data_IF_917152722238
#
_entry.id   IF_917152722238
#
_cell.length_a   1.000
_cell.length_b   1.000
_cell.length_c   1.000
_cell.angle_alpha   90.00
_cell.angle_beta   90.00
_cell.angle_gamma   90.00
#
_symmetry.space_group_name_H-M   'P 1'
#
loop_
_entity.id
_entity.type
_entity.pdbx_description
1 polymer ?
#
# COMPACT_ATOMS: atom_id res chain seq x y z
N UNK A 1 25.10 -3.02 -6.35
CA UNK A 1 26.61 -4.29 -5.48
C UNK A 1 27.33 -2.70 -5.20
N UNK A 2 28.21 -2.70 -4.19
CA UNK A 2 29.15 -1.83 -4.14
C UNK A 2 30.25 -2.21 -4.55
N UNK A 3 31.27 -1.47 -5.04
CA UNK A 3 32.65 -2.05 -5.16
C UNK A 3 33.93 -0.72 -4.71
N UNK A 4 34.74 -1.40 -4.02
CA UNK A 4 35.77 -0.74 -3.12
C UNK A 4 37.07 -1.49 -3.51
N UNK A 5 38.25 -0.41 -3.92
CA UNK A 5 39.48 -0.86 -4.07
C UNK A 5 39.94 -2.17 -5.03
N UNK A 6 38.52 -2.32 -6.02
CA UNK A 6 39.02 -3.78 -6.54
C UNK A 6 37.86 -4.67 -6.20
N UNK A 7 37.45 -4.76 -4.89
CA UNK A 7 36.65 -5.68 -4.42
C UNK A 7 35.33 -5.25 -4.65
N UNK A 8 34.46 -6.65 -4.84
CA UNK A 8 33.12 -6.55 -4.70
C UNK A 8 32.39 -7.07 -3.74
N UNK A 9 31.23 -6.06 -3.09
CA UNK A 9 30.49 -6.54 -2.14
C UNK A 9 29.25 -6.65 -2.27
N UNK A 10 28.53 -7.46 -1.37
CA UNK A 10 26.76 -7.98 -1.38
C UNK A 10 26.55 -7.51 -0.03
N UNK A 11 25.07 -6.69 0.13
CA UNK A 11 24.79 -5.88 1.20
C UNK A 11 24.40 -7.41 2.58
N UNK A 12 25.19 -7.14 3.43
CA UNK A 12 24.76 -7.90 4.59
C UNK A 12 23.79 -7.83 5.60
N UNK A 13 23.65 -6.29 6.12
CA UNK A 13 23.11 -5.75 6.76
C UNK A 13 22.46 -3.79 7.04
N UNK A 14 21.47 -3.61 7.14
CA UNK A 14 21.16 -2.19 7.13
C UNK A 14 20.79 -1.78 8.60
N UNK A 15 21.53 -0.88 9.14
CA UNK A 15 21.58 0.36 10.51
C UNK A 15 20.58 1.43 10.35
N UNK A 16 20.19 2.43 11.11
CA UNK A 16 20.10 3.54 10.62
C UNK A 16 21.15 4.70 10.88
N UNK A 17 22.22 3.90 11.06
CA UNK A 17 23.38 4.84 11.03
C UNK A 17 24.36 4.27 10.00
N UNK A 18 24.36 2.85 9.55
CA UNK A 18 25.45 2.52 8.55
C UNK A 18 24.84 1.37 7.44
N UNK A 19 25.57 1.05 6.50
CA UNK A 19 24.97 -0.46 5.37
C UNK A 19 26.45 -1.44 5.58
N UNK A 20 25.80 -2.48 5.95
CA UNK A 20 27.13 -3.54 6.61
C UNK A 20 27.37 -4.07 4.86
N UNK A 21 28.34 -4.64 4.52
CA UNK A 21 28.50 -5.24 3.27
C UNK A 21 29.35 -6.08 3.46
N UNK A 22 29.60 -7.21 2.66
CA UNK A 22 30.43 -8.40 2.46
C UNK A 22 30.87 -8.91 1.50
N UNK A 23 31.96 -9.92 1.39
CA UNK A 23 32.59 -10.40 0.10
C UNK A 23 31.93 -11.80 -0.33
N UNK A 24 30.96 -11.50 -1.36
CA UNK A 24 30.66 -12.68 -1.70
C UNK A 24 31.10 -14.23 -2.16
N UNK A 25 32.51 -14.26 -2.07
CA UNK A 25 33.68 -15.39 -1.86
C UNK A 25 33.36 -16.38 -0.37
N UNK A 26 32.29 -17.22 -0.96
CA UNK A 26 32.43 -17.98 0.67
C UNK A 26 33.55 -18.27 1.73
N UNK A 27 34.42 -18.37 0.89
CA UNK A 27 35.94 -18.34 2.12
C UNK A 27 36.69 -17.22 1.93
N UNK A 28 35.48 -16.26 2.05
CA UNK A 28 36.21 -14.90 2.12
C UNK A 28 35.61 -13.99 3.57
N UNK A 29 36.14 -13.66 4.49
CA UNK A 29 35.70 -12.99 5.61
C UNK A 29 35.33 -11.37 5.14
N UNK A 30 36.00 -10.68 3.93
CA UNK A 30 36.11 -9.23 3.85
C UNK A 30 34.68 -8.64 4.01
N UNK A 31 34.52 -7.68 4.63
CA UNK A 31 33.44 -6.31 4.61
C UNK A 31 33.95 -5.32 4.82
N UNK A 32 32.82 -4.13 4.31
CA UNK A 32 32.88 -3.05 4.23
C UNK A 32 32.00 -2.26 4.64
N UNK A 33 32.16 -1.46 5.58
CA UNK A 33 30.53 -0.65 5.96
C UNK A 33 30.60 0.72 5.38
N UNK A 34 29.41 1.22 5.34
CA UNK A 34 29.61 2.49 4.64
C UNK A 34 27.94 3.39 5.22
N UNK A 35 27.86 5.00 5.46
CA UNK A 35 27.10 5.29 5.59
C UNK A 35 25.79 4.95 4.97
N UNK A 36 24.82 5.58 5.47
CA UNK A 36 23.09 5.23 3.97
C UNK A 36 23.60 5.47 2.88
N UNK A 37 24.34 6.64 2.56
CA UNK A 37 24.04 7.19 1.63
C UNK A 37 25.01 6.33 0.54
N UNK A 38 26.48 5.68 1.20
CA UNK A 38 27.13 5.20 0.26
C UNK A 38 28.24 6.13 0.21
N UNK A 39 28.05 6.95 0.15
CA UNK A 39 29.15 7.93 -0.35
C UNK A 39 30.66 8.34 0.58
N UNK A 40 30.60 7.45 2.10
CA UNK A 40 31.44 7.66 3.47
C UNK A 40 31.53 6.52 3.55
N UNK A 41 32.50 5.53 3.97
CA UNK A 41 33.10 4.63 4.48
C UNK A 41 33.17 4.98 5.87
N UNK A 42 32.55 4.51 6.74
CA UNK A 42 32.40 4.58 7.76
C UNK A 42 33.33 3.82 9.09
N UNK A 43 34.20 2.50 8.52
CA UNK A 43 35.27 1.91 9.00
C UNK A 43 35.91 1.09 7.94
N UNK A 44 37.37 1.28 8.19
CA UNK A 44 38.20 0.64 7.41
C UNK A 44 37.73 -0.53 6.78
N UNK A 45 37.83 -0.97 5.62
CA UNK A 45 37.55 -2.64 5.22
C UNK A 45 38.26 -4.00 6.03
N UNK A 46 38.24 -4.86 6.21
CA UNK A 46 38.84 -5.80 6.48
C UNK A 46 39.38 -6.53 5.35
N UNK A 47 40.49 -6.78 5.60
CA UNK A 47 41.28 -7.69 4.70
C UNK A 47 40.74 -8.85 3.63
N UNK A 48 40.90 -9.33 3.12
CA UNK A 48 40.66 -10.44 1.51
C UNK A 48 41.54 -11.33 1.92
N UNK A 49 41.25 -12.27 1.99
CA UNK A 49 42.16 -14.00 1.42
C UNK A 49 42.14 -14.28 -0.36
N UNK A 50 41.91 -13.16 -0.99
CA UNK A 50 42.26 -13.56 -2.17
C UNK A 50 42.27 -12.04 -2.51
N UNK A 51 42.81 -12.10 -4.33
CA UNK A 51 43.51 -11.27 -4.60
C UNK A 51 41.97 -9.98 -5.02
N UNK A 52 42.18 -8.50 -5.20
CA UNK A 52 40.73 -7.58 -5.96
C UNK A 52 40.61 -8.10 -7.24
N UNK A 53 39.50 -7.83 -7.80
CA UNK A 53 39.30 -8.17 -9.40
C UNK A 53 38.81 -7.07 -9.73
N UNK A 54 39.89 -6.20 -10.77
CA UNK A 54 39.14 -4.27 -10.73
C UNK A 54 38.54 -5.15 -12.14
N UNK A 55 38.60 -5.66 -13.21
CA UNK A 55 38.35 -6.15 -14.65
C UNK A 55 36.89 -6.63 -14.09
N UNK A 56 36.09 -7.22 -13.26
CA UNK A 56 34.99 -7.79 -13.00
C UNK A 56 34.05 -6.38 -12.58
N UNK A 57 34.36 -5.19 -12.05
CA UNK A 57 33.90 -3.82 -11.34
C UNK A 57 32.94 -3.62 -12.61
N UNK A 58 34.02 -3.02 -13.75
CA UNK A 58 32.88 -2.60 -14.56
C UNK A 58 31.61 -3.63 -15.24
N UNK A 59 31.76 -5.08 -15.41
CA UNK A 59 31.56 -5.53 -15.90
C UNK A 59 29.60 -5.68 -14.87
N UNK A 60 30.24 -5.50 -13.37
CA UNK A 60 28.82 -5.63 -12.47
C UNK A 60 28.14 -4.67 -12.38
N UNK A 61 28.90 -3.49 -12.63
CA UNK A 61 28.56 -2.24 -12.68
C UNK A 61 27.23 -1.56 -14.18
N UNK A 62 27.81 -2.52 -15.20
CA UNK A 62 27.12 -2.31 -16.05
C UNK A 62 25.87 -3.33 -16.21
N UNK A 63 26.22 -4.33 -15.53
CA UNK A 63 25.03 -5.35 -15.28
C UNK A 63 23.71 -4.70 -14.84
N UNK A 64 24.55 -4.31 -13.63
CA UNK A 64 23.23 -2.90 -12.66
C UNK A 64 22.72 -2.28 -13.34
N UNK A 65 23.51 -1.15 -14.01
CA UNK A 65 23.04 -0.19 -14.45
C UNK A 65 21.94 -0.46 -15.87
N UNK A 66 22.06 -1.83 -16.38
CA UNK A 66 20.82 -2.72 -17.44
C UNK A 66 19.56 -2.65 -16.92
N UNK A 67 20.04 -3.83 -15.75
CA UNK A 67 18.90 -3.80 -15.02
C UNK A 67 18.44 -2.87 -14.18
N UNK A 68 18.51 -1.77 -13.54
CA UNK A 68 17.77 -0.69 -12.99
C UNK A 68 17.39 0.25 -14.34
N UNK A 69 17.94 0.38 -15.09
CA UNK A 69 17.37 1.13 -16.45
C UNK A 69 15.95 0.22 -17.06
N UNK A 70 16.67 -1.54 -17.10
CA UNK A 70 15.08 -2.07 -17.71
C UNK A 70 14.37 -1.96 -16.32
N UNK A 71 14.95 -1.89 -15.34
CA UNK A 71 13.02 -1.55 -14.25
C UNK A 71 12.44 -0.39 -14.31
N UNK A 72 12.84 0.27 -15.04
CA UNK A 72 12.83 1.61 -14.57
C UNK A 72 12.07 2.21 -16.15
N UNK A 73 12.28 1.67 -17.36
CA UNK A 73 12.01 2.50 -18.41
C UNK A 73 11.30 1.41 -19.58
N UNK A 74 10.77 1.85 -20.20
CA UNK A 74 10.30 0.96 -21.69
C UNK A 74 10.59 1.06 -22.88
N UNK A 75 12.19 1.35 -22.78
CA UNK A 75 13.00 1.28 -24.22
C UNK A 75 13.28 -0.34 -24.50
N UNK A 76 13.15 -0.33 -25.78
CA UNK A 76 13.77 -1.82 -26.30
C UNK A 76 14.95 -2.03 -25.48
N UNK A 77 14.99 -3.98 -25.43
CA UNK A 77 16.17 -4.39 -24.67
C UNK A 77 17.54 -4.06 -26.05
N UNK A 78 17.70 -3.51 -26.65
CA UNK A 78 18.52 -3.19 -27.93
C UNK A 78 18.98 -2.07 -27.58
N UNK A 79 18.09 -0.78 -27.34
CA UNK A 79 18.07 0.98 -27.32
C UNK A 79 18.93 1.04 -25.56
N UNK A 80 18.53 -0.31 -24.66
CA UNK A 80 19.13 0.06 -23.19
C UNK A 80 20.63 -0.92 -23.45
N UNK A 81 20.79 -1.85 -23.73
CA UNK A 81 22.23 -2.38 -24.29
C UNK A 81 22.99 -1.31 -24.55
N UNK A 82 22.78 -1.07 -26.24
CA UNK A 82 23.49 -0.24 -26.55
C UNK A 82 23.70 1.36 -25.85
N UNK A 83 22.95 1.98 -25.30
CA UNK A 83 22.90 2.92 -24.34
C UNK A 83 24.51 2.77 -23.30
N UNK A 84 23.97 1.78 -22.30
CA UNK A 84 24.78 0.86 -21.35
C UNK A 84 26.40 0.99 -21.65
N UNK A 85 26.24 0.12 -22.97
CA UNK A 85 27.58 -0.12 -23.47
C UNK A 85 28.84 0.92 -24.05
N UNK A 86 28.42 2.10 -24.19
CA UNK A 86 28.77 3.50 -25.05
C UNK A 86 29.69 3.72 -24.07
N UNK A 87 29.05 3.44 -22.65
CA UNK A 87 30.03 3.96 -21.20
C UNK A 87 30.99 2.80 -20.87
N UNK A 88 31.33 1.95 -21.46
CA UNK A 88 31.49 0.56 -21.30
C UNK A 88 33.26 0.55 -21.13
N UNK A 89 34.19 0.16 -20.19
CA UNK A 89 35.84 0.86 -20.75
C UNK A 89 36.22 -0.61 -21.63
N UNK A 90 36.90 -0.08 -22.46
CA UNK A 90 37.84 -0.79 -23.52
C UNK A 90 38.95 -1.97 -22.74
N UNK A 91 39.19 -2.00 -21.67
CA UNK A 91 40.13 -2.46 -20.90
C UNK A 91 39.88 -3.54 -20.12
N UNK A 92 38.19 -3.71 -20.10
CA UNK A 92 37.44 -4.21 -19.09
C UNK A 92 36.68 -5.38 -20.50
N UNK A 93 36.84 -4.93 -21.79
CA UNK A 93 35.93 -5.37 -22.34
C UNK A 93 36.26 -7.24 -22.55
N UNK A 94 37.37 -7.98 -22.00
CA UNK A 94 38.03 -9.60 -22.35
C UNK A 94 36.81 -10.13 -21.37
N UNK A 95 36.37 -9.28 -20.22
CA UNK A 95 35.38 -9.94 -19.45
C UNK A 95 34.02 -9.91 -19.58
N UNK A 96 33.68 -9.27 -20.36
CA UNK A 96 32.49 -9.25 -20.77
C UNK A 96 31.46 -10.05 -21.52
N UNK A 97 30.35 -10.17 -21.05
CA UNK A 97 29.39 -11.09 -21.72
C UNK A 97 28.64 -10.92 -22.86
N UNK A 98 28.28 -12.49 -23.47
CA UNK A 98 28.54 -12.21 -24.61
C UNK A 98 27.26 -11.00 -25.05
N UNK A 99 27.04 -9.99 -25.99
CA UNK A 99 25.64 -9.50 -25.63
C UNK A 99 24.16 -9.88 -25.95
N UNK A 100 24.31 -11.71 -26.34
CA UNK A 100 22.86 -12.10 -25.90
C UNK A 100 22.49 -12.56 -24.66
N UNK A 101 23.56 -12.44 -23.56
CA UNK A 101 23.38 -12.99 -22.50
C UNK A 101 22.89 -11.72 -21.49
N UNK A 102 23.22 -10.47 -22.03
CA UNK A 102 23.20 -9.03 -21.31
C UNK A 102 21.61 -8.62 -22.23
N UNK A 103 21.38 -9.16 -23.27
CA UNK A 103 20.04 -8.64 -24.02
C UNK A 103 18.75 -9.60 -22.75
N UNK A 104 19.27 -11.22 -23.07
CA UNK A 104 17.95 -12.07 -21.56
C UNK A 104 18.39 -11.43 -20.93
N UNK A 105 19.07 -11.07 -19.99
CA UNK A 105 19.16 -10.21 -18.44
C UNK A 105 18.04 -9.19 -18.99
N UNK A 106 18.44 -7.83 -19.68
CA UNK A 106 17.10 -7.05 -19.83
C UNK A 106 15.89 -7.83 -20.19
N UNK A 107 15.73 -8.46 -21.06
CA UNK A 107 14.16 -9.15 -21.31
C UNK A 107 13.75 -10.21 -20.20
N UNK A 108 14.68 -10.62 -19.40
CA UNK A 108 14.10 -11.41 -17.62
C UNK A 108 13.47 -10.21 -17.14
N UNK A 109 14.00 -9.04 -17.05
CA UNK A 109 13.54 -7.80 -16.02
C UNK A 109 12.33 -6.97 -17.01
N UNK A 110 12.41 -7.26 -18.21
CA UNK A 110 10.85 -6.88 -18.65
C UNK A 110 9.79 -7.43 -18.76
N UNK A 111 9.61 -9.13 -18.60
CA UNK A 111 8.79 -9.90 -18.92
C UNK A 111 8.77 -10.78 -17.54
N UNK A 112 9.69 -10.52 -16.32
CA UNK A 112 9.64 -10.74 -14.96
C UNK A 112 9.74 -12.82 -15.11
N UNK A 113 10.29 -13.60 -14.42
CA UNK A 113 10.39 -14.87 -13.78
C UNK A 113 9.28 -15.38 -15.17
N UNK A 114 10.12 -16.69 -16.46
CA UNK A 114 9.55 -17.10 -16.58
C UNK A 114 8.59 -18.01 -16.14
N UNK A 115 7.41 -17.78 -16.83
CA UNK A 115 5.98 -19.11 -16.19
C UNK A 115 6.36 -20.54 -16.29
N UNK A 116 5.91 -21.55 -15.79
CA UNK A 116 6.22 -22.35 -15.80
C UNK A 116 4.72 -22.97 -16.68
N UNK A 117 4.90 -23.49 -17.73
CA UNK A 117 3.81 -24.03 -18.98
C UNK A 117 3.09 -25.43 -18.38
N UNK A 118 3.45 -25.64 -17.28
CA UNK A 118 2.63 -26.70 -16.84
C UNK A 118 1.66 -26.23 -15.68
N UNK A 119 0.63 -26.46 -16.18
CA UNK A 119 -0.94 -26.02 -15.64
C UNK A 119 -1.22 -26.83 -14.07
N UNK A 120 -0.32 -27.36 -13.47
CA UNK A 120 -0.21 -27.54 -11.62
C UNK A 120 0.22 -26.72 -10.92
N UNK A 121 -0.67 -25.46 -10.78
CA UNK A 121 -0.09 -24.99 -8.91
C UNK A 121 0.29 -26.07 -8.40
N UNK A 122 1.59 -26.20 -8.16
CA UNK A 122 2.29 -26.77 -7.14
C UNK A 122 2.19 -26.22 -6.14
N UNK A 123 1.62 -26.65 -4.80
CA UNK A 123 1.70 -26.65 -3.36
C UNK A 123 1.91 -25.01 -3.27
N UNK A 124 1.78 -24.08 -3.81
CA UNK A 124 1.61 -22.68 -3.70
C UNK A 124 0.45 -21.68 -3.04
N UNK A 125 0.40 -21.56 -1.72
CA UNK A 125 -1.41 -20.37 -0.96
C UNK A 125 -1.55 -20.17 -2.66
N UNK A 126 -3.10 -20.58 -2.70
CA UNK A 126 -3.85 -20.20 -3.70
C UNK A 126 -4.58 -18.40 -2.43
N UNK A 127 -4.60 -17.51 -3.54
CA UNK A 127 -4.85 -16.66 -2.96
C UNK A 127 -6.22 -16.27 -1.99
N UNK A 128 -7.21 -17.59 -2.45
CA UNK A 128 -7.93 -17.98 -1.63
C UNK A 128 -7.57 -18.57 -0.17
N UNK A 129 -6.69 -19.49 -0.31
CA UNK A 129 -6.37 -19.84 0.52
C UNK A 129 -6.30 -18.51 2.29
N UNK A 130 -5.01 -17.64 1.28
CA UNK A 130 -4.66 -16.41 2.22
C UNK A 130 -6.39 -15.64 2.42
N UNK A 131 -7.13 -15.52 1.96
CA UNK A 131 -8.60 -14.96 1.97
C UNK A 131 -9.16 -15.37 3.30
N UNK A 132 -8.72 -16.91 3.33
CA UNK A 132 -9.57 -17.20 4.47
C UNK A 132 -9.23 -17.00 5.89
N UNK A 133 -7.93 -17.24 5.69
CA UNK A 133 -6.85 -17.21 6.95
C UNK A 133 -7.07 -15.61 7.23
N UNK A 134 -7.64 -14.69 6.26
CA UNK A 134 -7.44 -13.12 6.82
C UNK A 134 -9.04 -12.89 7.62
N UNK A 135 -8.71 -12.37 8.77
CA UNK A 135 -9.89 -11.88 9.37
C UNK A 135 -10.37 -10.50 9.31
N UNK A 136 -8.95 -9.73 8.94
CA UNK A 136 -9.41 -8.08 8.72
C UNK A 136 -9.40 -7.77 7.08
N UNK A 137 -10.60 -7.75 6.50
CA UNK A 137 -10.44 -7.15 5.18
C UNK A 137 -10.51 -5.75 5.52
N UNK A 138 -9.73 -5.40 3.95
CA UNK A 138 -9.93 -3.55 3.95
C UNK A 138 -9.90 -3.80 2.60
N UNK A 139 -10.92 -3.01 1.93
CA UNK A 139 -11.72 -2.58 0.66
C UNK A 139 -11.34 -1.25 0.01
N UNK A 140 -10.56 -0.92 -1.20
CA UNK A 140 -10.68 0.47 -1.48
C UNK A 140 -10.94 0.31 -3.22
N UNK A 141 -11.09 1.91 -3.68
CA UNK A 141 -11.57 1.48 -4.77
C UNK A 141 -10.54 2.62 -5.59
N UNK A 142 -10.16 2.49 -6.71
CA UNK A 142 -9.52 3.60 -7.42
C UNK A 142 -9.62 3.62 -8.98
N UNK A 143 -9.76 5.27 -9.54
CA UNK A 143 -9.80 5.41 -10.75
C UNK A 143 -9.01 5.57 -11.72
N UNK A 144 -8.17 5.85 -11.35
CA UNK A 144 -6.60 6.26 -12.57
C UNK A 144 -6.39 5.11 -13.09
N UNK A 145 -6.20 4.11 -12.60
CA UNK A 145 -5.88 2.81 -13.62
C UNK A 145 -6.98 1.83 -13.88
N UNK A 146 -8.36 2.19 -14.12
CA UNK A 146 -9.61 1.78 -14.42
C UNK A 146 -9.20 1.62 -15.63
N UNK A 147 -9.78 0.82 -16.96
CA UNK A 147 -10.05 0.76 -18.18
C UNK A 147 -11.40 1.66 -18.04
N UNK A 148 -11.17 2.69 -19.81
CA UNK A 148 -12.40 3.76 -20.34
C UNK A 148 -13.45 2.98 -19.88
N UNK A 149 -14.02 1.58 -20.02
CA UNK A 149 -15.52 0.86 -19.77
C UNK A 149 -15.58 0.32 -18.89
N UNK A 150 -15.04 1.37 -17.42
CA UNK A 150 -15.49 0.81 -16.39
C UNK A 150 -15.18 2.00 -15.51
N UNK A 151 -15.90 2.28 -14.53
CA UNK A 151 -15.87 3.48 -13.46
C UNK A 151 -15.00 3.55 -12.01
N UNK A 152 -14.96 2.22 -11.86
CA UNK A 152 -14.07 2.37 -10.64
C UNK A 152 -12.94 0.72 -11.16
N UNK A 153 -11.40 0.80 -10.40
CA UNK A 153 -11.25 -0.73 -10.16
C UNK A 153 -11.36 -0.61 -8.77
N UNK A 154 -12.06 -1.96 -8.41
CA UNK A 154 -12.00 -2.33 -6.30
C UNK A 154 -11.00 -3.42 -6.20
N UNK A 155 -10.96 -2.58 -4.72
CA UNK A 155 -9.76 -3.90 -4.58
C UNK A 155 -9.86 -4.30 -2.68
N UNK A 156 -9.57 -5.97 -2.71
CA UNK A 156 -10.06 -6.09 -1.41
C UNK A 156 -8.58 -6.70 -1.44
N UNK A 157 -7.94 -5.74 -0.34
CA UNK A 157 -6.41 -6.16 0.57
C UNK A 157 -6.95 -7.21 2.20
N UNK A 158 -5.79 -7.67 2.16
CA UNK A 158 -5.05 -8.22 3.48
C UNK A 158 -3.87 -7.64 4.08
N UNK A 159 -3.53 -7.24 5.22
CA UNK A 159 -2.47 -7.14 6.05
C UNK A 159 -1.93 -8.22 6.89
N UNK A 160 -1.03 -8.61 6.03
CA UNK A 160 -0.05 -9.53 6.20
C UNK A 160 1.51 -9.22 7.04
N UNK A 161 1.54 -9.53 8.50
CA UNK A 161 2.67 -8.94 8.60
C UNK A 161 2.91 -7.75 8.63
N UNK A 162 2.09 -6.82 8.65
CA UNK A 162 2.45 -5.31 8.32
C UNK A 162 2.73 -4.88 7.03
N UNK A 163 2.62 -5.91 6.03
CA UNK A 163 2.43 -5.29 4.56
C UNK A 163 0.79 -5.58 4.27
N UNK A 164 0.68 -4.17 3.36
CA UNK A 164 -1.02 -4.72 2.85
C UNK A 164 -0.60 -5.63 1.17
N UNK A 165 -1.38 -6.02 0.75
CA UNK A 165 -1.05 -7.40 0.00
C UNK A 165 -2.71 -7.01 -0.89
N UNK A 166 -2.90 -6.81 -1.80
CA UNK A 166 -4.36 -7.53 -2.78
C UNK A 166 -4.06 -8.35 -3.31
N UNK A 167 -5.18 -9.38 -2.75
CA UNK A 167 -5.91 -10.65 -3.13
C UNK A 167 -7.42 -10.75 -4.08
N UNK A 168 -7.93 -9.60 -4.33
CA UNK A 168 -9.47 -9.50 -5.61
C UNK A 168 -9.20 -8.50 -6.31
N UNK A 169 -9.30 -8.25 -7.21
CA UNK A 169 -9.68 -6.90 -8.33
C UNK A 169 -10.43 -7.36 -8.43
N UNK A 170 -11.39 -6.42 -8.89
CA UNK A 170 -12.90 -6.15 -9.39
C UNK A 170 -13.23 -4.81 -10.68
N UNK A 171 -13.73 -5.11 -11.17
CA UNK A 171 -13.82 -3.90 -12.01
C UNK A 171 -15.19 -3.27 -12.24
N UNK A 172 -15.87 -2.46 -11.68
CA UNK A 172 -16.93 -1.97 -11.33
C UNK A 172 -17.68 -0.71 -12.63
N UNK A 173 -18.91 -1.22 -13.43
CA UNK A 173 -19.49 -0.33 -14.22
C UNK A 173 -20.36 1.03 -13.74
N UNK A 174 -21.02 0.09 -12.66
CA UNK A 174 -22.26 1.06 -11.17
C UNK A 174 -21.59 0.55 -10.16
N UNK A 175 -21.43 2.11 -9.63
CA UNK A 175 -20.59 1.79 -7.94
C UNK A 175 -21.61 1.06 -7.30
N UNK A 176 -23.01 1.17 -7.06
CA UNK A 176 -23.65 0.88 -6.96
C UNK A 176 -23.84 -1.06 -6.87
N UNK A 177 -24.74 -1.37 -7.61
CA UNK A 177 -24.91 -2.49 -8.18
C UNK A 177 -24.21 -3.28 -8.52
N UNK A 178 -22.90 -2.85 -9.01
CA UNK A 178 -21.51 -3.79 -8.92
C UNK A 178 -21.24 -3.91 -7.45
N UNK A 179 -20.77 -3.64 -6.67
CA UNK A 179 -20.62 -3.97 -5.20
C UNK A 179 -21.02 -5.43 -4.65
N UNK A 180 -22.51 -5.23 -4.75
CA UNK A 180 -22.90 -6.28 -4.50
C UNK A 180 -22.41 -7.47 -5.12
N UNK A 181 -22.30 -7.68 -6.51
CA UNK A 181 -22.09 -8.75 -7.56
C UNK A 181 -20.78 -9.21 -7.47
N UNK A 182 -19.74 -7.82 -6.80
CA UNK A 182 -18.43 -8.23 -6.51
C UNK A 182 -18.25 -9.04 -5.26
N UNK A 183 -18.69 -9.15 -4.02
CA UNK A 183 -18.83 -9.42 -2.77
C UNK A 183 -19.78 -11.10 -2.89
N UNK A 184 -20.55 -10.76 -3.93
CA UNK A 184 -21.08 -12.01 -4.50
C UNK A 184 -20.48 -13.13 -5.16
N UNK A 185 -19.27 -12.83 -5.75
CA UNK A 185 -18.56 -13.43 -6.61
C UNK A 185 -17.57 -14.07 -6.12
N UNK A 186 -16.99 -13.37 -4.77
CA UNK A 186 -16.39 -13.73 -3.59
C UNK A 186 -16.53 -14.74 -3.16
N UNK A 187 -18.08 -14.78 -2.62
CA UNK A 187 -18.45 -15.47 -1.67
C UNK A 187 -18.93 -16.93 -2.24
N UNK A 188 -19.07 -17.10 -3.47
CA UNK A 188 -19.21 -18.21 -4.47
C UNK A 188 -17.66 -19.13 -4.64
N UNK A 189 -17.06 -18.30 -4.45
CA UNK A 189 -15.62 -19.11 -4.71
C UNK A 189 -15.15 -20.30 -3.62
N UNK A 190 -15.86 -19.31 -2.02
CA UNK A 190 -15.35 -20.31 -0.70
C UNK A 190 -16.15 -19.92 0.58
N UNK A 191 -15.98 -20.43 1.47
CA UNK A 191 -17.04 -20.06 2.55
C UNK A 191 -16.06 -19.75 3.46
N UNK A 192 -16.05 -17.80 3.14
CA UNK A 192 -15.16 -16.69 3.75
C UNK A 192 -15.65 -15.97 5.18
N UNK A 193 -15.14 -15.75 6.19
CA UNK A 193 -15.83 -15.39 7.64
C UNK A 193 -14.44 -14.92 8.29
N UNK A 194 -14.22 -13.16 7.61
CA UNK A 194 -14.28 -12.36 7.94
C UNK A 194 -14.82 -11.52 9.21
N UNK A 195 -13.80 -11.41 10.57
CA UNK A 195 -14.18 -10.37 11.88
C UNK A 195 -14.48 -9.20 11.42
N UNK A 196 -13.43 -8.32 10.61
CA UNK A 196 -13.61 -7.32 10.24
C UNK A 196 -13.72 -6.49 9.10
N UNK A 197 -14.45 -5.52 8.05
CA UNK A 197 -13.90 -4.69 7.26
C UNK A 197 -13.59 -3.63 7.30
N UNK A 198 -12.85 -2.72 6.45
CA UNK A 198 -11.76 -1.87 6.76
C UNK A 198 -11.98 -0.75 5.62
N UNK A 199 -13.22 0.19 5.18
CA UNK A 199 -13.12 0.65 3.80
C UNK A 199 -13.71 2.48 4.13
N UNK A 200 -13.49 3.16 2.72
CA UNK A 200 -14.70 4.61 2.89
C UNK A 200 -15.80 4.81 3.71
N UNK A 201 -16.44 5.90 3.74
CA UNK A 201 -17.94 6.10 4.06
C UNK A 201 -19.13 5.56 2.78
N UNK A 202 -18.22 4.63 1.62
CA UNK A 202 -19.32 4.97 0.87
C UNK A 202 -20.64 3.64 1.24
N UNK A 203 -22.16 4.35 1.62
CA UNK A 203 -23.65 3.76 2.01
C UNK A 203 -23.28 2.45 0.67
N UNK A 204 -22.87 2.23 -0.44
CA UNK A 204 -23.33 1.00 -1.36
C UNK A 204 -22.58 -0.06 -0.57
N UNK A 205 -20.61 0.21 -0.48
CA UNK A 205 -20.11 -0.86 0.16
C UNK A 205 -20.40 -1.63 1.35
N UNK A 206 -20.95 -0.39 2.23
CA UNK A 206 -21.71 -0.57 3.71
C UNK A 206 -22.53 -1.38 3.46
N UNK A 207 -23.82 -1.04 2.97
CA UNK A 207 -24.70 -2.19 2.07
C UNK A 207 -24.60 -3.43 2.16
N UNK A 208 -23.67 -3.44 0.63
CA UNK A 208 -23.35 -4.69 0.34
C UNK A 208 -22.55 -5.71 0.99
N UNK A 209 -21.52 -5.37 2.03
CA UNK A 209 -20.38 -6.11 3.19
C UNK A 209 -21.96 -6.63 4.34
N UNK A 210 -22.47 -5.71 4.58
CA UNK A 210 -23.38 -5.48 6.16
C UNK A 210 -25.23 -6.69 5.11
N UNK A 211 -24.78 -6.64 3.92
CA UNK A 211 -26.28 -7.94 3.53
C UNK A 211 -25.78 -9.14 3.34
N UNK A 212 -24.26 -9.30 2.96
CA UNK A 212 -23.61 -10.37 2.77
C UNK A 212 -23.06 -11.25 3.89
N UNK A 213 -22.88 -10.49 4.95
CA UNK A 213 -21.44 -10.99 6.02
C UNK A 213 -22.97 -10.55 7.67
N UNK A 214 -23.15 -11.67 7.99
CA UNK A 214 -24.24 -11.59 8.66
C UNK A 214 -23.77 -11.01 10.67
N UNK A 215 -22.33 -11.53 10.48
CA UNK A 215 -21.22 -11.05 11.76
C UNK A 215 -20.63 -10.38 11.63
N UNK A 216 -19.94 -9.59 10.55
CA UNK A 216 -19.02 -8.78 10.11
C UNK A 216 -18.70 -7.63 11.07
N UNK A 217 -18.23 -6.68 11.33
CA UNK A 217 -18.19 -5.50 11.82
C UNK A 217 -17.75 -4.95 10.86
N UNK A 218 -18.19 -3.88 10.33
CA UNK A 218 -18.19 -2.85 9.45
C UNK A 218 -17.34 -1.58 9.97
N UNK A 219 -16.21 -1.43 9.65
CA UNK A 219 -15.42 -0.07 10.39
C UNK A 219 -14.92 0.75 9.07
N UNK A 220 -15.14 2.06 9.41
CA UNK A 220 -14.71 3.30 8.66
C UNK A 220 -13.17 3.49 8.75
N UNK A 221 -12.55 4.20 7.39
CA UNK A 221 -11.37 4.29 8.13
C UNK A 221 -11.15 5.84 8.72
N UNK A 222 -10.02 5.89 9.47
CA UNK A 222 -9.99 7.52 10.28
C UNK A 222 -9.85 8.76 9.19
N UNK A 223 -8.94 8.02 8.15
CA UNK A 223 -8.62 9.50 7.17
C UNK A 223 -9.73 9.52 6.69
N UNK A 224 -10.96 8.97 6.49
CA UNK A 224 -12.05 9.62 5.13
C UNK A 224 -12.96 9.75 6.73
N UNK A 225 -12.55 9.82 7.82
CA UNK A 225 -13.70 10.58 8.27
C UNK A 225 -13.13 11.65 9.16
N UNK A 226 -11.98 12.32 8.98
CA UNK A 226 -11.24 12.88 8.67
C UNK A 226 -11.53 14.00 7.72
N UNK A 227 -11.77 13.68 6.52
CA UNK A 227 -11.70 14.33 5.16
C UNK A 227 -13.18 14.61 5.36
N UNK A 228 -14.45 14.12 5.87
CA UNK A 228 -15.62 14.33 5.99
C UNK A 228 -15.75 15.19 7.02
N UNK A 229 -15.38 15.57 7.54
CA UNK A 229 -15.29 16.47 8.78
C UNK A 229 -14.80 18.00 8.09
N UNK A 230 -13.32 17.74 7.68
CA UNK A 230 -13.03 18.82 6.39
C UNK A 230 -13.96 19.43 5.52
N UNK A 231 -14.66 18.65 4.66
CA UNK A 231 -15.68 19.00 3.45
C UNK A 231 -16.50 19.62 4.13
N UNK A 232 -17.01 19.52 5.55
CA UNK A 232 -18.05 19.65 5.87
C UNK A 232 -17.61 21.64 6.16
N UNK A 233 -16.64 21.44 7.42
CA UNK A 233 -15.80 23.28 7.51
C UNK A 233 -15.66 23.64 6.42
N UNK A 234 -15.20 22.92 5.20
CA UNK A 234 -15.15 23.51 3.93
C UNK A 234 -16.96 24.48 3.38
N UNK A 235 -18.05 23.64 2.97
CA UNK A 235 -19.03 23.69 2.94
C UNK A 235 -19.83 25.00 3.88
N UNK A 236 -19.17 25.47 4.96
CA UNK A 236 -19.69 25.92 5.58
C UNK A 236 -19.07 27.09 5.74
N UNK A 237 -18.26 27.35 5.13
CA UNK A 237 -16.96 28.58 4.82
C UNK A 237 -16.10 28.69 6.10
N UNK A 238 -15.78 27.88 6.96
CA UNK A 238 -15.09 28.10 7.90
C UNK A 238 -13.79 27.38 7.94
N UNK A 239 -13.30 28.01 7.03
CA UNK A 239 -11.86 27.18 6.50
C UNK A 239 -10.63 28.37 7.08
N UNK A 240 -11.27 29.83 7.22
CA UNK A 240 -10.70 30.77 7.82
C UNK A 240 -10.58 30.43 9.29
N UNK A 241 -11.99 30.51 9.92
CA UNK A 241 -11.63 30.55 11.34
C UNK A 241 -10.91 28.86 11.79
N UNK A 242 -10.63 27.87 11.20
CA UNK A 242 -10.06 27.05 11.24
C UNK A 242 -8.38 27.14 11.19
N UNK A 243 -8.11 27.84 10.53
CA UNK A 243 -6.82 28.42 10.52
C UNK A 243 -6.59 29.28 11.34
N UNK A 244 -7.28 30.70 11.53
CA UNK A 244 -6.96 31.51 12.17
C UNK A 244 -7.52 31.46 13.82
N UNK A 245 -8.15 30.81 14.32
CA UNK A 245 -8.66 30.38 15.55
C UNK A 245 -8.42 29.53 16.41
N UNK A 246 -7.87 29.52 17.37
CA UNK A 246 -6.59 28.26 17.81
C UNK A 246 -7.96 27.26 18.60
N UNK A 247 -8.99 28.00 19.85
CA UNK A 247 -9.56 27.23 20.34
C UNK A 247 -10.81 26.66 19.63
N UNK A 248 -11.52 27.12 18.13
CA UNK A 248 -12.29 26.42 17.26
C UNK A 248 -11.03 25.33 16.38
N UNK A 249 -9.72 25.68 16.39
CA UNK A 249 -9.27 24.37 15.80
C UNK A 249 -9.02 23.22 17.09
N UNK A 250 -9.11 23.53 18.15
CA UNK A 250 -8.86 22.31 18.43
C UNK A 250 -9.83 21.71 19.19
N UNK A 251 -11.13 22.51 19.26
CA UNK A 251 -12.31 21.88 18.96
C UNK A 251 -12.59 21.09 18.08
N UNK A 252 -12.62 21.16 16.79
CA UNK A 252 -12.26 20.41 15.40
C UNK A 252 -11.68 18.98 15.35
N UNK A 253 -10.11 19.95 16.76
CA UNK A 253 -9.28 18.30 16.37
C UNK A 253 -9.86 17.37 17.70
N UNK A 254 -10.61 17.87 19.06
CA UNK A 254 -11.25 17.09 19.55
C UNK A 254 -12.47 16.40 19.25
N UNK A 255 -13.30 17.07 17.87
CA UNK A 255 -14.30 16.01 17.52
C UNK A 255 -13.54 14.40 16.61
N UNK A 256 -12.57 15.10 15.94
CA UNK A 256 -11.76 14.06 15.01
C UNK A 256 -11.35 12.97 16.41
N UNK A 257 -10.85 13.26 17.52
CA UNK A 257 -10.30 12.65 18.37
C UNK A 257 -11.52 11.73 19.65
N UNK A 258 -12.91 12.07 18.83
CA UNK A 258 -14.01 11.71 19.51
C UNK A 258 -13.84 9.50 18.92
N UNK A 259 -13.30 9.60 18.18
CA UNK A 259 -12.85 8.21 17.55
C UNK A 259 -12.50 7.39 18.28
N UNK A 260 -11.02 7.86 18.74
CA UNK A 260 -10.59 7.29 20.11
C UNK A 260 -10.99 7.21 21.62
N UNK A 261 -12.37 7.51 21.81
CA UNK A 261 -12.93 7.27 23.29
C UNK A 261 -13.74 6.13 22.99
N UNK A 262 -13.76 5.61 23.88
CA UNK A 262 -14.59 4.10 24.81
C UNK A 262 -15.89 4.34 23.88
N UNK A 263 -16.60 3.57 23.18
CA UNK A 263 -18.09 4.03 22.77
C UNK A 263 -19.18 4.11 23.42
N UNK A 264 -19.04 3.76 24.44
CA UNK A 264 -20.23 4.12 25.59
C UNK A 264 -19.79 5.59 26.50
N UNK A 265 -18.92 6.37 26.16
CA UNK A 265 -18.49 7.84 26.71
C UNK A 265 -18.67 8.87 25.61
N UNK A 266 -18.79 8.20 24.20
CA UNK A 266 -18.15 8.82 23.22
C UNK A 266 -19.74 10.62 23.25
N UNK A 267 -20.71 9.92 23.21
CA UNK A 267 -22.16 10.83 23.27
C UNK A 267 -21.42 11.80 24.43
N UNK A 268 -21.10 11.66 25.41
CA UNK A 268 -20.93 11.99 27.33
C UNK A 268 -20.21 13.11 26.56
N UNK A 269 -19.18 12.75 26.38
CA UNK A 269 -17.51 13.78 25.36
C UNK A 269 -17.82 14.59 24.65
N UNK A 270 -18.64 14.17 23.65
CA UNK A 270 -19.21 15.28 22.55
C UNK A 270 -20.05 15.89 22.88
N UNK A 271 -21.06 15.88 23.81
CA UNK A 271 -21.84 17.02 25.01
C UNK A 271 -20.77 17.93 25.23
N UNK A 272 -19.93 17.62 25.51
CA UNK A 272 -18.85 18.69 26.63
C UNK A 272 -17.65 19.11 25.80
N UNK A 273 -17.58 18.72 24.46
CA UNK A 273 -17.15 19.56 23.44
C UNK A 273 -17.83 20.38 22.75
N UNK A 274 -19.52 20.28 22.58
CA UNK A 274 -20.13 20.59 21.83
C UNK A 274 -20.44 22.05 22.66
N UNK A 275 -20.48 21.89 24.16
CA UNK A 275 -21.09 23.16 24.85
C UNK A 275 -19.76 24.43 24.68
N UNK A 276 -18.38 23.72 24.33
CA UNK A 276 -17.06 24.63 24.00
C UNK A 276 -17.13 25.48 22.66
N UNK A 277 -17.98 25.22 21.84
CA UNK A 277 -18.04 25.82 20.72
C UNK A 277 -18.95 26.79 20.66
N UNK A 278 -18.81 28.10 19.88
CA UNK A 278 -19.31 29.22 19.84
C UNK A 278 -20.45 28.71 18.92
N UNK A 279 -21.92 30.02 18.74
CA UNK A 279 -22.93 29.87 18.32
C UNK A 279 -22.66 29.97 16.87
N UNK A 280 -21.80 29.99 16.29
CA UNK A 280 -21.32 29.92 14.70
C UNK A 280 -21.20 28.96 14.25
N UNK A 281 -20.61 28.00 14.95
CA UNK A 281 -20.71 26.26 14.75
C UNK A 281 -22.02 25.36 14.85
N UNK A 282 -23.20 26.22 15.29
CA UNK A 282 -24.44 25.08 15.22
C UNK A 282 -24.68 24.46 14.08
N UNK A 283 -24.25 24.82 12.92
CA UNK A 283 -24.78 24.48 11.59
C UNK A 283 -23.64 22.99 11.61
N UNK A 284 -22.20 23.36 12.10
CA UNK A 284 -21.53 22.22 12.02
C UNK A 284 -21.92 20.99 13.28
N UNK A 285 -22.26 21.18 14.19
CA UNK A 285 -22.21 20.76 15.19
C UNK A 285 -24.24 19.55 14.93
N UNK A 286 -24.76 20.45 13.86
CA UNK A 286 -25.71 20.32 13.25
C UNK A 286 -25.91 18.87 12.69
N UNK A 287 -24.53 19.14 11.44
CA UNK A 287 -24.34 18.08 10.74
C UNK A 287 -23.67 17.28 11.39
N UNK A 288 -22.93 17.47 12.59
CA UNK A 288 -22.37 16.30 13.27
C UNK A 288 -23.07 14.90 13.92
N UNK A 289 -23.91 16.02 14.62
CA UNK A 289 -24.93 15.15 15.44
C UNK A 289 -26.06 14.29 14.08
N UNK A 290 -26.64 14.83 12.79
CA UNK A 290 -27.14 13.77 11.95
C UNK A 290 -26.19 12.65 11.63
N UNK A 291 -25.17 13.17 11.57
CA UNK A 291 -24.53 11.99 10.37
C UNK A 291 -23.48 10.88 11.31
N UNK A 292 -22.83 11.38 12.87
CA UNK A 292 -22.32 10.79 13.18
C UNK A 292 -23.02 10.28 14.69
N UNK A 293 -23.18 11.31 15.42
CA UNK A 293 -23.71 10.71 16.97
C UNK A 293 -25.10 10.25 16.83
N UNK A 294 -26.14 10.94 16.43
CA UNK A 294 -27.45 10.63 16.08
C UNK A 294 -27.67 12.44 17.28
N UNK A 295 -28.97 12.86 16.49
CA UNK A 295 -29.86 14.28 17.05
C UNK A 295 -30.41 13.14 18.33
N UNK A 296 -30.35 14.15 19.34
CA UNK A 296 -31.47 14.06 20.69
C UNK A 296 -32.97 14.26 20.24
N UNK A 297 -34.16 13.12 21.03
CA UNK A 297 -35.05 13.34 20.45
C UNK A 297 -35.79 14.25 21.58
N UNK A 298 -36.72 15.17 21.64
CA UNK A 298 -37.31 16.34 22.46
C UNK A 298 -37.63 16.05 23.96
N UNK A 299 -38.25 14.28 23.87
CA UNK A 299 -39.15 14.33 24.81
C UNK A 299 -38.53 12.71 25.32
N UNK A 300 -37.32 12.68 25.10
CA UNK A 300 -36.36 10.79 25.74
C UNK A 300 -35.30 10.83 25.79
N UNK A 301 -34.62 10.27 26.72
CA UNK A 301 -33.06 10.01 26.34
C UNK A 301 -32.46 9.75 25.72
N UNK A 302 -33.30 9.02 24.50
CA UNK A 302 -32.50 8.27 23.45
C UNK A 302 -32.57 9.49 22.31
N UNK A 303 -31.28 8.88 21.24
CA UNK A 303 -31.10 10.15 20.19
C UNK A 303 -31.97 9.15 19.29
N UNK A 304 -31.91 9.93 17.80
CA UNK A 304 -32.27 9.14 16.55
C UNK A 304 -31.42 8.73 15.78
N UNK A 305 -31.25 7.80 15.25
CA UNK A 305 -30.14 6.86 14.32
C UNK A 305 -29.30 7.98 13.23
N UNK A 306 -28.14 7.71 13.91
CA UNK A 306 -26.79 8.98 12.96
C UNK A 306 -27.01 7.89 11.30
N UNK A 307 -26.77 8.65 10.33
CA UNK A 307 -25.92 8.40 9.10
C UNK A 307 -24.85 6.72 9.19
N UNK A 308 -24.15 7.62 9.90
CA UNK A 308 -23.19 5.99 10.59
C UNK A 308 -23.15 5.97 11.84
N UNK A 309 -23.46 4.86 12.11
CA UNK A 309 -23.44 4.81 13.69
C UNK A 309 -21.96 4.85 14.78
N UNK A 310 -21.80 4.72 15.49
CA UNK A 310 -20.43 5.26 16.43
C UNK A 310 -19.80 4.03 16.60
N UNK A 311 -20.17 2.84 16.45
CA UNK A 311 -19.51 1.48 16.04
C UNK A 311 -19.02 1.52 14.64
N UNK A 312 -19.07 2.00 13.87
CA UNK A 312 -18.56 1.95 12.48
C UNK A 312 -17.00 2.71 12.52
N UNK A 313 -17.56 4.23 12.70
CA UNK A 313 -16.27 5.31 12.44
C UNK A 313 -15.37 5.08 13.66
N UNK A 314 -15.98 4.85 14.94
CA UNK A 314 -15.14 4.10 16.45
C UNK A 314 -13.73 3.46 16.16
N UNK A 315 -12.94 3.64 16.27
CA UNK A 315 -11.24 2.89 16.56
C UNK A 315 -11.12 2.65 17.70
N UNK A 316 -11.43 3.11 18.85
CA UNK A 316 -10.58 2.72 20.09
C UNK A 316 -10.47 1.10 20.08
N UNK A 317 -11.54 0.37 20.14
CA UNK A 317 -11.10 -1.19 20.08
C UNK A 317 -9.85 -1.80 19.00
N UNK A 318 -9.95 -1.11 18.22
CA UNK A 318 -8.75 -1.33 16.72
C UNK A 318 -7.37 -0.94 17.40
N UNK A 319 -7.34 0.41 18.09
CA UNK A 319 -6.39 0.48 18.62
C UNK A 319 -5.71 0.09 19.97
N UNK A 320 -6.62 -0.57 20.93
CA UNK A 320 -6.49 -1.35 21.49
C UNK A 320 -5.77 -3.01 21.39
N UNK A 321 -6.14 -3.22 19.87
CA UNK A 321 -5.87 -4.23 19.56
C UNK A 321 -4.68 -4.27 18.68
N UNK A 322 -3.99 -3.25 18.14
CA UNK A 322 -2.86 -2.82 17.56
C UNK A 322 -3.71 -3.17 16.33
N UNK A 323 -4.48 -2.81 15.55
CA UNK A 323 -4.82 -3.13 14.46
C UNK A 323 -5.17 -1.62 13.51
N UNK A 324 -4.76 -1.76 12.23
CA UNK A 324 -4.60 -0.50 11.28
C UNK A 324 -6.15 0.60 11.43
N UNK A 325 -6.05 1.58 11.74
CA UNK A 325 -6.98 2.87 11.56
C UNK A 325 -7.59 3.11 10.58
N UNK A 326 -6.47 3.37 9.31
CA UNK A 326 -6.92 3.32 8.12
C UNK A 326 -6.55 2.65 7.16
N UNK A 327 -6.70 3.36 5.67
CA UNK A 327 -6.60 2.78 4.33
C UNK A 327 -5.23 3.77 3.74
N UNK A 328 -4.68 4.29 5.01
CA UNK A 328 -3.22 5.45 4.13
C UNK A 328 -2.32 3.72 3.32
N UNK A 329 -2.14 2.72 3.76
CA UNK A 329 -0.91 1.68 3.57
C UNK A 329 -2.06 1.43 2.03
N UNK A 330 -3.13 1.10 2.04
CA UNK A 330 -3.74 0.90 0.72
C UNK A 330 -3.68 2.16 -0.54
N UNK A 331 -3.74 3.24 -0.04
CA UNK A 331 -3.87 4.46 -1.09
C UNK A 331 -2.25 4.66 -1.39
N UNK A 332 -1.19 4.10 -0.32
CA UNK A 332 0.23 4.10 -0.91
C UNK A 332 0.13 3.04 -2.18
N UNK A 333 -0.62 1.83 -2.03
CA UNK A 333 -0.27 0.85 -2.87
C UNK A 333 -0.92 0.96 -4.02
N UNK A 334 -2.62 1.25 -4.45
CA UNK A 334 -2.37 2.30 -5.22
C UNK A 334 -1.75 3.50 -6.15
N UNK A 335 -1.79 4.42 -5.65
CA UNK A 335 -0.53 5.04 -5.77
C UNK A 335 0.43 4.64 -6.52
N UNK A 336 1.28 3.18 -5.89
CA UNK A 336 2.64 2.81 -6.29
C UNK A 336 2.34 1.86 -7.74
N UNK A 337 0.83 1.16 -7.72
CA UNK A 337 0.45 0.21 -8.69
C UNK A 337 -0.03 1.81 -9.67
N UNK A 338 -0.90 3.02 -9.69
CA UNK A 338 -1.04 3.74 -10.96
C UNK A 338 0.46 3.75 -11.45
N UNK A 339 1.53 4.02 -10.76
CA UNK A 339 2.87 4.56 -11.08
C UNK A 339 3.48 3.51 -11.78
N UNK A 340 3.29 1.95 -11.44
CA UNK A 340 3.98 0.67 -12.59
C UNK A 340 2.77 0.56 -13.51
N UNK A 341 1.37 0.67 -13.56
CA UNK A 341 0.41 0.37 -14.47
C UNK A 341 1.06 1.65 -15.61
N UNK A 342 1.75 2.67 -15.57
CA UNK A 342 1.92 3.78 -16.04
C UNK A 342 1.21 4.39 -17.13
N UNK A 343 0.20 4.01 -17.58
CA UNK A 343 -1.08 4.27 -18.66
C UNK A 343 -2.23 4.67 -17.68
N UNK A 344 -2.61 6.14 -18.13
CA UNK A 344 -3.72 6.54 -17.47
C UNK A 344 -5.29 5.42 -18.49
N UNK A 345 -6.19 4.79 -17.77
CA UNK A 345 -7.11 3.62 -18.75
C UNK A 345 -6.53 2.95 -19.41
N UNK A 346 -5.60 1.98 -18.89
CA UNK A 346 -5.09 0.59 -19.43
C UNK A 346 -6.37 0.07 -20.06
N UNK A 347 -6.33 -0.69 -21.09
CA UNK A 347 -6.72 -1.76 -21.86
C UNK A 347 -7.09 -3.30 -20.79
N UNK A 348 -7.96 -3.70 -20.99
CA UNK A 348 -8.06 -5.23 -19.76
C UNK A 348 -7.10 -6.17 -19.75
N UNK A 349 -6.42 -6.09 -21.23
CA UNK A 349 -5.44 -7.22 -21.64
C UNK A 349 -4.19 -6.45 -20.43
N UNK A 350 -3.92 -5.30 -20.73
CA UNK A 350 -2.65 -4.20 -19.90
C UNK A 350 -2.69 -4.51 -18.47
N UNK A 351 -4.03 -4.37 -18.51
CA UNK A 351 -4.11 -4.64 -16.93
C UNK A 351 -3.74 -5.74 -15.83
N UNK A 352 -4.76 -6.61 -16.71
CA UNK A 352 -4.14 -8.25 -15.92
C UNK A 352 -3.33 -8.47 -16.34
N UNK A 353 -2.39 -8.03 -17.05
CA UNK A 353 -0.97 -8.41 -17.26
C UNK A 353 -0.11 -7.59 -15.55
N UNK A 354 -0.72 -6.14 -15.61
CA UNK A 354 0.27 -5.86 -14.40
C UNK A 354 -0.32 -5.95 -13.25
N UNK A 355 -2.03 -6.59 -13.18
CA UNK A 355 -2.49 -7.28 -11.69
C UNK A 355 -1.41 -8.58 -11.37
N UNK A 356 -1.13 -9.27 -12.74
CA UNK A 356 -0.60 -10.81 -12.21
C UNK A 356 1.27 -10.09 -11.78
N UNK A 357 1.80 -9.36 -13.01
CA UNK A 357 3.24 -9.09 -12.18
C UNK A 357 3.32 -8.68 -10.73
N UNK A 358 2.35 -7.75 -10.28
CA UNK A 358 1.67 -7.11 -8.97
C UNK A 358 1.67 -8.91 -7.97
N UNK A 359 0.94 -9.74 -8.42
CA UNK A 359 0.57 -11.10 -7.92
C UNK A 359 2.43 -12.02 -7.68
N UNK A 360 2.75 -12.10 -8.62
CA UNK A 360 4.26 -12.79 -8.76
C UNK A 360 5.39 -12.04 -7.71
N UNK A 361 5.28 -10.64 -7.63
CA UNK A 361 5.93 -9.92 -6.39
C UNK A 361 5.58 -10.51 -5.10
N UNK A 362 4.61 -10.13 -5.02
CA UNK A 362 3.69 -11.05 -4.07
C UNK A 362 4.17 -11.78 -2.94
N UNK A 363 3.83 -13.06 -3.97
CA UNK A 363 4.21 -14.41 -3.65
C UNK A 363 5.19 -14.75 -3.68
N UNK A 364 6.49 -14.41 -4.07
CA UNK A 364 7.73 -13.84 -4.12
C UNK A 364 8.40 -13.69 -2.43
N UNK A 365 7.55 -12.62 -1.94
CA UNK A 365 7.54 -11.66 -1.02
C UNK A 365 7.26 -12.64 0.36
N UNK A 366 5.76 -13.18 -0.05
CA UNK A 366 5.05 -13.81 1.07
C UNK A 366 6.45 -15.29 1.63
N UNK A 367 6.77 -16.07 0.36
CA UNK A 367 7.26 -16.95 0.54
C UNK A 367 9.01 -16.44 1.17
N UNK A 368 9.33 -15.36 1.29
CA UNK A 368 10.79 -14.72 2.22
C UNK A 368 10.46 -14.55 3.05
N UNK A 369 9.14 -14.42 4.05
CA UNK A 369 8.25 -13.58 4.83
C UNK A 369 8.47 -14.63 6.04
N UNK A 370 8.19 -15.80 5.64
CA UNK A 370 7.84 -17.32 6.10
C UNK A 370 9.22 -18.10 6.54
#
# INVERSE_FOLDING_TARGET
>A
MPSYEGYIYTLERKNDAKLIFLCPNRDCKGRCHTNPTMDVIVSAPTEHCHAPKPDLVPVLELKNKIKSRAAETEESSSTVLHSAMRSFPLDAAGQLLQSETLLRTIRRQHQGPPMNSNNQLSDHLKQIDLLKTCKHWFVDGTFKVCPEDFNQMFTLHELFKSKIIPLVYGLLVEKKTDCDHFFQRIMNEDDFNPETTLSDFEAATIKSINSLFSNILHKGCLFHFGQCIWRQIQSLELQKKYQEDEPFHLNIKNIIALAFVPVLDVIKVFNLIADDFEDEADDFLGYFEKTWIGEPKKKVTSRKKPLFPIEIWNVYDRVVANLPRSNNSIEGWHNAFAKRVAIVHPTITKLTEKIRREQSKFEVDIAQIR
#
